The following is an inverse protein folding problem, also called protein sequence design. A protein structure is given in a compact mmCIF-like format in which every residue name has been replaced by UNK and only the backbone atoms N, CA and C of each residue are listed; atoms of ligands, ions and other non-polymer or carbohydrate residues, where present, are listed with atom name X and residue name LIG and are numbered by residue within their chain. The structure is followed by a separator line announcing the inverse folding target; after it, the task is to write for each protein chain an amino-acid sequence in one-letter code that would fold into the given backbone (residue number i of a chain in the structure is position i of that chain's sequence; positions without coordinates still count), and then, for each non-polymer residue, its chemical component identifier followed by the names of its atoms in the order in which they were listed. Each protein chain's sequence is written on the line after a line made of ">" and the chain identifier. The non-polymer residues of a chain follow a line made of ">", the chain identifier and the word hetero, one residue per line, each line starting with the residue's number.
data_IF_347469339697
#
_entry.id   IF_347469339697
#
_cell.length_a   1.000
_cell.length_b   1.000
_cell.length_c   1.000
_cell.angle_alpha   90.00
_cell.angle_beta   90.00
_cell.angle_gamma   90.00
#
_symmetry.space_group_name_H-M   'P 1'
#
loop_
_entity.id
_entity.type
_entity.pdbx_description
1 polymer ?
#
# COMPACT_ATOMS: atom_id res chain seq x y z
N UNK A 1 -19.38 -18.84 9.41
CA UNK A 1 -18.66 -18.20 9.34
C UNK A 1 -18.42 -17.69 9.70
N UNK A 2 -18.39 -17.38 9.28
CA UNK A 2 -18.11 -16.59 9.30
C UNK A 2 -17.59 -16.06 9.37
N UNK A 3 -16.64 -15.77 9.06
CA UNK A 3 -16.33 -15.44 9.05
C UNK A 3 -16.31 -14.10 9.35
N UNK A 4 -15.63 -14.31 9.70
CA UNK A 4 -14.62 -12.55 9.94
C UNK A 4 -15.68 -11.59 9.99
N UNK A 5 -16.91 -11.86 9.71
CA UNK A 5 -17.46 -10.42 10.10
C UNK A 5 -17.13 -9.33 9.74
N UNK A 6 -16.58 -9.01 8.58
CA UNK A 6 -16.73 -7.41 8.38
C UNK A 6 -15.25 -7.27 8.38
N UNK A 7 -14.37 -7.79 8.87
CA UNK A 7 -13.23 -7.64 8.91
C UNK A 7 -12.22 -8.22 7.64
N UNK A 8 -12.09 -7.60 6.40
CA UNK A 8 -11.13 -8.50 5.75
C UNK A 8 -9.92 -7.48 4.87
N UNK A 9 -8.80 -8.32 5.64
CA UNK A 9 -7.51 -7.89 5.44
C UNK A 9 -6.93 -8.57 4.45
N UNK A 10 -6.28 -7.47 3.66
CA UNK A 10 -5.53 -8.11 2.25
C UNK A 10 -4.10 -9.06 2.78
N UNK A 11 -3.77 -9.62 1.90
CA UNK A 11 -2.41 -10.47 1.98
C UNK A 11 -1.46 -9.79 1.78
N UNK A 12 -0.10 -10.01 2.20
CA UNK A 12 1.11 -9.81 2.26
C UNK A 12 1.19 -9.70 0.63
N UNK A 13 1.21 -10.66 0.00
CA UNK A 13 0.92 -10.81 -1.40
C UNK A 13 0.27 -9.92 -2.27
N UNK A 14 -1.08 -9.37 -1.80
CA UNK A 14 -1.80 -8.51 -2.49
C UNK A 14 -1.31 -7.23 -2.24
N UNK A 15 -0.52 -7.01 -1.11
CA UNK A 15 -0.10 -5.78 -0.71
C UNK A 15 1.26 -5.66 -1.52
N UNK A 16 1.98 -6.60 -1.86
CA UNK A 16 3.18 -6.37 -2.54
C UNK A 16 2.96 -6.00 -3.71
N UNK A 17 1.90 -7.02 -4.10
CA UNK A 17 1.22 -6.55 -6.16
C UNK A 17 1.34 -5.60 -6.38
N UNK A 18 0.37 -4.41 -5.49
CA UNK A 18 -0.40 -3.25 -5.40
C UNK A 18 0.83 -2.73 -5.54
N UNK A 19 2.03 -2.43 -4.84
CA UNK A 19 2.61 -1.68 -4.29
C UNK A 19 3.83 -1.88 -5.20
N UNK A 20 4.26 -2.90 -6.10
CA UNK A 20 4.89 -3.00 -7.45
C UNK A 20 4.67 -2.08 -8.63
N UNK A 21 2.85 -2.68 -8.61
CA UNK A 21 2.53 -2.21 -9.52
C UNK A 21 2.23 -0.34 -9.29
N UNK A 22 2.41 0.50 -8.17
CA UNK A 22 2.24 1.50 -8.00
C UNK A 22 3.67 1.93 -8.45
N UNK A 23 4.79 1.46 -8.20
CA UNK A 23 6.26 1.68 -8.44
C UNK A 23 6.29 2.00 -9.79
N UNK A 24 5.53 0.94 -10.30
CA UNK A 24 6.03 0.88 -11.96
C UNK A 24 5.44 1.77 -12.44
N UNK A 25 4.27 2.67 -12.00
CA UNK A 25 3.88 3.62 -12.50
C UNK A 25 4.02 4.93 -12.07
N UNK A 26 4.86 5.21 -11.25
CA UNK A 26 5.23 6.21 -10.59
C UNK A 26 6.04 6.74 -11.38
N UNK A 27 6.92 6.06 -12.09
CA UNK A 27 7.86 6.49 -13.19
C UNK A 27 7.46 6.85 -14.77
N UNK A 28 6.06 6.71 -14.84
CA UNK A 28 5.98 6.81 -15.91
C UNK A 28 4.75 8.27 -15.99
N UNK A 29 5.31 9.56 -16.72
CA UNK A 29 4.31 10.69 -16.71
C UNK A 29 2.69 10.46 -17.20
N UNK A 30 2.29 9.56 -17.78
CA UNK A 30 1.14 9.22 -18.78
C UNK A 30 0.19 8.89 -17.87
N UNK A 31 0.80 8.03 -16.81
CA UNK A 31 0.00 7.06 -15.97
C UNK A 31 0.01 7.92 -14.66
N UNK A 32 0.68 8.89 -14.32
CA UNK A 32 0.49 9.72 -13.31
C UNK A 32 0.43 11.11 -13.31
N UNK A 33 0.00 11.54 -14.44
CA UNK A 33 -0.24 13.16 -14.51
C UNK A 33 -0.31 14.08 -13.36
N UNK A 34 -1.02 13.40 -12.42
CA UNK A 34 -0.70 14.49 -10.97
C UNK A 34 0.28 14.06 -10.18
N UNK A 35 1.01 13.06 -10.59
CA UNK A 35 2.23 12.98 -9.71
C UNK A 35 2.34 11.70 -9.14
N UNK A 36 3.46 11.23 -8.40
CA UNK A 36 3.26 10.08 -7.27
C UNK A 36 2.20 9.84 -6.22
N UNK A 37 2.32 11.31 -5.85
CA UNK A 37 1.31 10.99 -4.25
C UNK A 37 -0.26 10.56 -5.06
N UNK A 38 -0.64 11.11 -6.17
CA UNK A 38 -2.09 10.34 -6.50
C UNK A 38 -2.49 8.54 -6.52
N UNK A 39 -0.93 8.36 -7.21
CA UNK A 39 -1.20 6.75 -7.34
C UNK A 39 -0.78 6.24 -6.05
N UNK A 40 -0.28 6.93 -5.05
CA UNK A 40 0.05 6.26 -3.66
C UNK A 40 -1.18 6.47 -2.74
N UNK A 41 -1.97 7.71 -2.71
CA UNK A 41 -3.31 7.64 -2.47
C UNK A 41 -4.01 6.69 -2.69
N UNK A 42 -4.22 6.39 -4.04
CA UNK A 42 -4.90 5.26 -4.90
C UNK A 42 -5.09 3.78 -4.29
N UNK A 43 -3.13 3.59 -4.38
CA UNK A 43 -3.48 2.61 -3.59
C UNK A 43 -3.31 1.66 -2.08
N UNK A 44 -3.29 3.30 -1.28
CA UNK A 44 -3.89 3.26 0.27
C UNK A 44 -5.17 2.85 0.27
N UNK A 45 -5.92 3.70 -0.93
CA UNK A 45 -7.18 3.59 -1.02
C UNK A 45 -7.96 2.31 -0.91
N UNK A 46 -7.38 1.38 -1.81
CA UNK A 46 -7.58 0.18 -2.43
C UNK A 46 -7.51 -1.09 -0.70
N UNK A 47 -6.53 -0.72 -0.07
CA UNK A 47 -6.31 -1.30 1.23
C UNK A 47 -7.21 -1.07 2.17
N UNK A 48 -8.31 -0.22 2.45
CA UNK A 48 -8.63 0.37 3.45
C UNK A 48 -10.31 -1.15 3.89
N UNK A 49 -10.31 -1.00 4.83
CA UNK A 49 -11.50 -1.98 4.86
C UNK A 49 -12.98 -1.33 5.57
N UNK A 50 -13.59 -2.26 6.33
CA UNK A 50 -15.01 -1.74 6.81
C UNK A 50 -15.23 -2.35 7.95
N UNK A 51 -15.23 -1.88 8.53
CA UNK A 51 -15.87 -2.54 10.27
C UNK A 51 -17.29 -2.34 10.83
N UNK A 52 -18.45 -3.43 10.94
CA UNK A 52 -19.14 -2.97 11.23
C UNK A 52 -19.79 -3.57 12.88
N UNK A 53 -19.93 -2.82 13.77
CA UNK A 53 -20.43 -2.58 14.88
C UNK A 53 -21.62 -3.49 14.69
N UNK A 54 -21.47 -4.55 15.84
CA UNK A 54 -23.09 -5.29 16.02
C UNK A 54 -23.60 -4.39 16.96
N UNK A 55 -23.05 -3.92 18.23
CA UNK A 55 -24.04 -3.09 18.93
C UNK A 55 -23.97 -1.50 18.72
N UNK A 56 -25.20 -0.90 19.35
CA UNK A 56 -25.17 0.26 19.08
C UNK A 56 -24.51 1.11 19.62
N UNK A 57 -23.52 2.33 19.14
CA UNK A 57 -22.84 3.22 19.79
C UNK A 57 -22.93 4.62 20.34
N UNK A 58 -22.82 4.84 21.35
CA UNK A 58 -23.12 6.12 21.36
C UNK A 58 -22.73 7.33 20.56
N UNK A 59 -23.59 8.62 20.12
CA UNK A 59 -23.04 9.80 19.35
C UNK A 59 -21.15 9.89 19.80
N UNK A 60 -20.91 9.94 21.69
CA UNK A 60 -19.79 10.31 21.64
C UNK A 60 -18.86 9.55 20.95
N UNK A 61 -19.39 8.05 21.50
CA UNK A 61 -18.04 7.20 21.31
C UNK A 61 -18.00 7.11 19.51
N UNK A 62 -18.88 6.99 18.59
CA UNK A 62 -18.43 7.04 17.62
C UNK A 62 -17.77 8.18 16.87
N UNK A 63 -17.30 9.62 17.54
CA UNK A 63 -16.75 10.71 17.29
C UNK A 63 -15.49 10.15 17.46
N UNK A 64 -15.32 9.61 18.74
CA UNK A 64 -13.76 9.08 18.92
C UNK A 64 -13.49 7.81 17.97
N UNK A 65 -14.52 7.17 17.91
CA UNK A 65 -13.91 5.48 16.87
C UNK A 65 -13.50 6.59 15.72
N UNK A 66 -14.27 7.02 15.25
CA UNK A 66 -13.90 8.24 13.66
C UNK A 66 -13.06 9.03 14.17
N UNK A 67 -12.13 9.26 15.32
CA UNK A 67 -11.26 10.32 15.71
C UNK A 67 -9.69 9.32 15.20
N UNK A 68 -9.88 8.49 15.73
CA UNK A 68 -8.85 7.43 16.33
C UNK A 68 -8.69 6.58 14.86
N UNK A 69 -9.49 6.17 13.97
CA UNK A 69 -9.71 5.51 12.73
C UNK A 69 -9.03 6.66 12.13
N UNK A 70 -9.31 7.91 11.83
CA UNK A 70 -9.13 8.97 10.81
C UNK A 70 -7.27 8.88 11.62
N UNK A 71 -6.70 8.90 12.67
CA UNK A 71 -5.85 9.20 13.22
C UNK A 71 -5.13 8.09 12.62
N UNK A 72 -5.07 6.78 12.45
CA UNK A 72 -4.38 5.23 11.90
C UNK A 72 -4.45 5.67 10.77
N UNK A 73 -5.60 5.91 9.81
CA UNK A 73 -4.84 6.57 8.54
C UNK A 73 -4.07 7.36 7.99
N UNK A 74 -4.57 8.34 8.80
CA UNK A 74 -3.35 9.58 8.73
C UNK A 74 -2.29 8.71 8.45
N UNK A 75 -1.59 8.29 9.84
CA UNK A 75 -0.32 7.54 10.21
C UNK A 75 0.04 6.38 9.03
N UNK A 76 -0.92 5.59 8.55
CA UNK A 76 -0.11 4.42 7.37
C UNK A 76 -0.23 5.77 6.00
N UNK A 77 -0.76 6.32 5.95
CA UNK A 77 -0.59 7.42 4.67
C UNK A 77 0.93 7.52 4.82
N UNK A 78 1.00 8.59 6.21
CA UNK A 78 2.56 8.83 6.11
C UNK A 78 3.84 7.50 6.22
N UNK A 79 3.45 7.18 6.69
CA UNK A 79 4.31 5.62 6.67
C UNK A 79 4.74 5.07 5.08
N UNK A 80 3.17 4.89 4.52
CA UNK A 80 3.54 4.82 3.21
C UNK A 80 4.43 5.68 2.35
N UNK A 81 4.11 6.85 2.11
CA UNK A 81 4.98 7.74 1.65
C UNK A 81 6.54 8.04 1.76
N UNK A 82 6.59 7.51 3.53
CA UNK A 82 8.02 7.54 3.29
C UNK A 82 8.59 6.14 2.98
N UNK A 83 8.17 5.03 3.09
CA UNK A 83 8.74 3.76 2.66
C UNK A 83 8.94 3.94 0.80
N UNK A 84 7.85 4.88 0.55
CA UNK A 84 8.26 4.79 -1.28
C UNK A 84 8.98 5.79 -1.56
N UNK A 85 9.51 6.98 -0.59
CA UNK A 85 10.63 8.01 -0.84
C UNK A 85 11.90 7.12 -0.61
N UNK A 86 12.11 6.17 0.00
CA UNK A 86 12.86 5.38 0.54
C UNK A 86 12.99 4.38 -0.13
N UNK A 87 12.10 3.58 -1.21
CA UNK A 87 12.27 2.44 -1.37
C UNK A 87 12.61 3.34 -2.91
N UNK A 88 12.11 4.40 -3.64
CA UNK A 88 12.09 4.92 -4.94
C UNK A 88 13.84 5.14 -5.13
N UNK A 89 14.42 5.54 -3.95
CA UNK A 89 16.03 6.23 -3.65
C UNK A 89 16.80 4.70 -3.82
N UNK A 90 16.23 3.79 -3.18
CA UNK A 90 17.12 2.41 -3.34
C UNK A 90 16.90 2.01 -4.74
N UNK A 91 15.75 2.03 -5.36
CA UNK A 91 15.41 1.28 -6.73
C UNK A 91 16.58 2.11 -7.83
N UNK A 92 16.88 3.49 -7.70
CA UNK A 92 17.50 4.56 -8.08
C UNK A 92 18.91 3.80 -8.00
N UNK A 93 19.83 3.88 -6.49
CA UNK A 93 20.71 3.60 -6.16
C UNK A 93 21.28 2.10 -7.20
N UNK A 94 20.54 0.89 -6.82
CA UNK A 94 20.69 0.02 -7.14
C UNK A 94 20.42 -0.17 -8.90
N UNK A 95 20.21 0.36 -9.31
CA UNK A 95 20.22 0.58 -11.08
C UNK A 95 21.16 1.09 -11.69
N UNK A 96 21.32 2.59 -11.11
CA UNK A 96 22.65 3.55 -10.62
C UNK A 96 23.96 2.39 -11.14
N UNK A 97 23.81 0.81 -9.89
CA UNK A 97 25.19 0.00 -9.61
C UNK A 97 25.11 -1.25 -10.57
N UNK A 98 23.87 -1.63 -10.67
CA UNK A 98 23.96 -2.88 -11.63
C UNK A 98 23.81 -2.54 -13.51
N UNK A 99 23.41 -1.20 -13.51
CA UNK A 99 23.19 -0.83 -14.87
C UNK A 99 21.76 -1.35 -15.51
N UNK A 100 21.17 -1.76 -14.38
CA UNK A 100 19.50 -1.95 -14.81
C UNK A 100 18.86 -0.80 -14.87
N UNK A 101 17.64 -0.96 -15.79
CA UNK A 101 16.42 -0.14 -15.81
C UNK A 101 15.24 -0.18 -14.40
N UNK A 102 14.93 0.66 -13.87
CA UNK A 102 13.87 1.14 -13.42
C UNK A 102 12.79 -0.08 -13.45
N UNK A 103 12.36 -0.21 -14.44
CA UNK A 103 11.60 -1.56 -14.92
C UNK A 103 12.39 -2.83 -14.33
N UNK A 104 13.57 -3.24 -14.90
CA UNK A 104 14.37 -4.75 -14.06
C UNK A 104 13.85 -4.42 -12.81
N UNK A 105 15.13 -3.81 -12.15
CA UNK A 105 14.95 -3.66 -10.22
C UNK A 105 13.46 -4.16 -10.10
N UNK A 106 12.85 -3.98 -10.83
CA UNK A 106 11.24 -3.99 -10.26
C UNK A 106 10.60 -5.38 -10.38
N UNK A 107 11.25 -5.41 -11.58
CA UNK A 107 10.75 -6.92 -12.09
C UNK A 107 11.56 -7.90 -11.41
N UNK A 108 12.70 -7.96 -11.15
CA UNK A 108 13.76 -8.79 -10.19
C UNK A 108 13.13 -8.84 -9.04
N UNK A 109 12.81 -7.77 -7.59
CA UNK A 109 11.99 -8.13 -6.90
C UNK A 109 10.71 -8.61 -6.57
N UNK A 110 10.07 -8.48 -8.02
CA UNK A 110 8.60 -9.14 -7.99
C UNK A 110 9.10 -10.67 -7.81
N UNK A 111 10.19 -11.46 -8.82
CA UNK A 111 10.57 -12.29 -8.59
C UNK A 111 10.83 -13.00 -7.51
N UNK A 112 11.87 -11.55 -6.86
CA UNK A 112 11.99 -12.41 -5.96
C UNK A 112 11.47 -12.42 -4.68
N UNK A 113 10.04 -11.99 -4.34
CA UNK A 113 9.05 -12.38 -3.48
C UNK A 113 8.04 -13.35 -4.01
N UNK A 114 8.30 -13.50 -5.47
CA UNK A 114 7.29 -14.99 -5.94
C UNK A 114 6.82 -15.50 -4.62
N UNK A 115 7.45 -16.26 -4.15
CA UNK A 115 6.50 -17.20 -2.91
C UNK A 115 6.13 -16.03 -1.67
N UNK A 116 6.12 -15.36 -1.72
CA UNK A 116 5.48 -14.73 -0.46
C UNK A 116 4.12 -14.55 0.06
N UNK A 117 3.80 -15.55 1.19
CA UNK A 117 1.91 -15.94 1.31
C UNK A 117 2.17 -17.17 0.90
N UNK A 118 3.29 -17.49 0.27
CA UNK A 118 3.14 -18.81 -0.88
C UNK A 118 3.00 -20.29 -0.19
N UNK A 119 4.15 -20.30 0.54
CA UNK A 119 4.80 -21.70 0.75
C UNK A 119 5.29 -21.75 1.65
N UNK A 120 4.83 -22.50 2.59
CA UNK A 120 5.02 -22.46 4.01
C UNK A 120 6.59 -22.81 3.66
#
# INVERSE_FOLDING_TARGET
>A
MSESDGIVVPSSRELLDDWLAVLTLIGDPEQAPNGPRELLGRAIGRHSFDIELETRVSSRDQEQLAAFTAAIGEMFSRQATVHWIVEERLITVLGNVTGESRAEVIQQLALDFSDLDGTA
#
